data_IF_920090592346
#
_entry.id   IF_920090592346
#
_cell.length_a   1.000
_cell.length_b   1.000
_cell.length_c   1.000
_cell.angle_alpha   90.00
_cell.angle_beta   90.00
_cell.angle_gamma   90.00
#
_symmetry.space_group_name_H-M   'P 1'
#
loop_
_entity.id
_entity.type
_entity.pdbx_description
1 polymer ?
#
# COMPACT_ATOMS: atom_id res chain seq x y z
N UNK A 1 15.33 1.77 -10.56
CA UNK A 1 14.01 1.85 -9.55
C UNK A 1 12.64 1.19 -9.93
N UNK A 2 11.60 0.99 -9.16
CA UNK A 2 10.28 1.03 -10.01
C UNK A 2 9.76 2.11 -9.23
N UNK A 3 8.49 2.31 -10.12
CA UNK A 3 7.66 3.70 -9.69
C UNK A 3 6.25 2.51 -9.79
N UNK A 4 5.28 2.79 -9.29
CA UNK A 4 3.99 2.26 -9.23
C UNK A 4 2.88 3.43 -9.20
N UNK A 5 1.99 3.65 -10.28
CA UNK A 5 0.88 4.56 -9.81
C UNK A 5 -0.19 4.46 -10.74
N UNK A 6 -1.49 4.51 -10.67
CA UNK A 6 -2.35 4.24 -11.73
C UNK A 6 -2.42 5.41 -12.58
N UNK A 7 -2.44 6.45 -12.15
CA UNK A 7 -2.51 7.58 -13.49
C UNK A 7 -1.34 7.74 -14.30
N UNK A 8 -1.48 7.83 -14.92
CA UNK A 8 -0.91 7.97 -16.17
C UNK A 8 0.43 9.48 -15.91
N UNK A 9 -0.19 10.49 -16.13
CA UNK A 9 0.50 11.47 -16.23
C UNK A 9 1.22 11.43 -14.56
N UNK A 10 0.67 11.35 -13.30
CA UNK A 10 1.83 11.38 -12.30
C UNK A 10 2.99 10.73 -12.55
N UNK A 11 2.67 9.54 -13.02
CA UNK A 11 3.57 8.52 -13.19
C UNK A 11 4.52 8.72 -14.02
N UNK A 12 4.30 9.25 -15.16
CA UNK A 12 5.17 9.97 -16.46
C UNK A 12 6.15 10.62 -15.71
N UNK A 13 5.04 12.05 -15.01
CA UNK A 13 5.88 12.92 -14.26
C UNK A 13 7.01 12.48 -12.93
N UNK A 14 6.75 11.70 -12.21
CA UNK A 14 7.58 11.01 -11.39
C UNK A 14 8.79 10.12 -12.07
N UNK A 15 8.41 9.40 -13.08
CA UNK A 15 9.75 8.67 -13.98
C UNK A 15 10.72 10.20 -14.43
N UNK A 16 10.33 11.17 -14.94
CA UNK A 16 10.72 11.85 -15.78
C UNK A 16 11.63 12.83 -14.97
N UNK A 17 11.06 13.02 -13.53
CA UNK A 17 11.90 13.93 -12.38
C UNK A 17 13.15 13.40 -12.31
N UNK A 18 12.65 11.78 -11.74
CA UNK A 18 13.80 11.22 -11.19
C UNK A 18 14.98 10.87 -12.09
N UNK A 19 14.60 10.66 -13.61
CA UNK A 19 15.73 10.11 -14.99
C UNK A 19 16.12 11.58 -15.29
N UNK A 20 15.76 12.87 -14.98
CA UNK A 20 16.14 14.30 -15.56
C UNK A 20 17.35 14.25 -14.21
N UNK A 21 17.27 13.90 -12.79
CA UNK A 21 18.13 13.85 -12.02
C UNK A 21 19.48 13.76 -12.18
N UNK A 22 19.63 12.51 -13.76
CA UNK A 22 20.81 12.42 -13.64
C UNK A 22 21.09 10.97 -12.57
N UNK A 23 20.85 10.83 -11.58
CA UNK A 23 21.26 9.69 -10.35
C UNK A 23 20.20 8.75 -10.52
N UNK A 24 18.99 8.45 -11.06
CA UNK A 24 18.02 7.58 -10.88
C UNK A 24 17.95 7.15 -12.01
N UNK A 25 18.00 5.69 -12.03
CA UNK A 25 17.39 4.95 -13.66
C UNK A 25 15.65 4.33 -12.61
N UNK A 26 14.68 4.40 -13.63
CA UNK A 26 13.40 3.86 -13.42
C UNK A 26 13.56 2.63 -14.39
N UNK A 27 13.80 1.38 -14.15
CA UNK A 27 13.79 0.36 -14.68
C UNK A 27 12.68 -0.44 -14.81
N UNK A 28 11.46 0.17 -14.49
CA UNK A 28 9.79 -0.88 -14.59
C UNK A 28 8.80 0.29 -14.08
N UNK A 29 7.91 0.61 -14.72
CA UNK A 29 6.60 1.24 -14.22
C UNK A 29 5.62 0.15 -14.42
N UNK A 30 4.58 0.37 -13.00
CA UNK A 30 3.31 -0.78 -12.91
C UNK A 30 2.15 0.74 -12.83
N UNK A 31 1.11 -0.04 -13.17
CA UNK A 31 -0.40 0.34 -13.15
C UNK A 31 -1.25 -0.10 -12.10
N UNK A 32 -0.50 -1.20 -11.29
CA UNK A 32 -1.44 -1.80 -10.49
C UNK A 32 -0.98 -2.60 -9.35
N UNK A 33 -1.56 -3.05 -8.23
CA UNK A 33 -0.18 -3.41 -6.85
C UNK A 33 -0.06 -4.31 -7.34
N UNK A 34 -0.68 -5.88 -8.53
CA UNK A 34 -0.11 -6.66 -8.85
C UNK A 34 0.70 -6.62 -9.75
N UNK A 35 0.90 -5.82 -11.11
CA UNK A 35 2.10 -6.03 -11.68
C UNK A 35 3.04 -4.64 -11.15
N UNK A 36 2.55 -4.41 -9.72
CA UNK A 36 4.00 -3.81 -9.30
C UNK A 36 4.71 -4.88 -8.33
N UNK A 37 3.83 -5.81 -7.73
CA UNK A 37 4.87 -6.64 -6.82
C UNK A 37 5.61 -7.90 -8.07
N UNK A 38 5.09 -7.77 -9.00
CA UNK A 38 5.40 -9.14 -10.04
C UNK A 38 7.19 -8.40 -10.42
N UNK A 39 6.77 -7.06 -10.95
CA UNK A 39 7.74 -6.44 -11.54
C UNK A 39 9.27 -5.86 -10.40
N UNK A 40 8.60 -6.13 -9.12
CA UNK A 40 9.35 -5.78 -8.08
C UNK A 40 10.17 -7.30 -7.52
N UNK A 41 9.62 -7.98 -7.91
CA UNK A 41 10.01 -9.82 -7.16
C UNK A 41 11.10 -10.16 -8.66
N UNK A 42 10.78 -10.00 -10.13
CA UNK A 42 11.49 -10.25 -10.95
C UNK A 42 12.60 -9.10 -11.58
N UNK A 43 12.73 -7.69 -10.95
CA UNK A 43 13.57 -7.02 -11.30
C UNK A 43 14.39 -6.56 -10.12
N UNK A 44 14.03 -6.74 -8.94
CA UNK A 44 14.81 -6.49 -7.91
C UNK A 44 15.06 -5.35 -7.55
N UNK A 45 14.42 -4.33 -7.76
CA UNK A 45 14.58 -2.85 -7.75
C UNK A 45 15.23 -2.32 -6.55
N UNK A 46 16.17 -1.71 -6.27
CA UNK A 46 16.80 -1.11 -4.99
C UNK A 46 15.78 -0.04 -4.27
N UNK A 47 14.97 0.93 -4.89
CA UNK A 47 13.78 1.30 -4.74
C UNK A 47 12.49 1.73 -5.21
N UNK A 48 11.66 1.19 -4.47
CA UNK A 48 10.31 0.84 -4.94
C UNK A 48 9.19 2.37 -4.42
N UNK A 49 9.04 3.20 -5.46
CA UNK A 49 8.01 4.38 -5.39
C UNK A 49 6.65 4.26 -5.73
N UNK A 50 5.84 3.76 -5.08
CA UNK A 50 4.45 3.34 -4.72
C UNK A 50 2.77 3.74 -4.08
N UNK A 51 1.83 4.26 -5.21
CA UNK A 51 1.12 4.82 -4.50
C UNK A 51 -0.09 3.78 -3.57
N UNK A 52 -0.41 4.17 -2.97
CA UNK A 52 -1.67 3.71 -1.87
C UNK A 52 -3.03 3.50 -2.96
N UNK A 53 -3.57 4.23 -3.30
CA UNK A 53 -4.49 4.02 -4.19
C UNK A 53 -4.65 2.99 -5.36
N UNK A 54 -3.95 2.27 -5.80
CA UNK A 54 -3.77 1.09 -6.67
C UNK A 54 -4.81 0.29 -6.73
N UNK A 55 -4.76 0.35 -8.16
CA UNK A 55 -6.11 -0.95 -7.89
C UNK A 55 -5.62 -2.46 -8.48
N UNK A 56 -6.69 -3.75 -8.53
CA UNK A 56 -6.47 -4.75 -8.07
C UNK A 56 -5.48 -5.22 -7.07
N UNK A 57 -4.68 -4.62 -6.25
CA UNK A 57 -4.03 -4.95 -5.29
C UNK A 57 -3.50 -3.53 -4.67
N UNK A 58 -4.22 -3.46 -3.10
CA UNK A 58 -3.92 -1.57 -2.59
C UNK A 58 -2.46 -1.42 -2.64
N UNK A 59 -1.76 -0.26 -2.52
CA UNK A 59 -0.44 -0.24 -2.40
C UNK A 59 0.22 -1.08 -1.20
N UNK A 60 -0.96 -0.86 -0.15
CA UNK A 60 -0.48 -1.14 1.38
C UNK A 60 0.05 -2.82 1.30
N UNK A 61 -0.94 -3.77 0.69
CA UNK A 61 -0.87 -4.84 0.91
C UNK A 61 0.45 -5.15 -0.26
N UNK A 62 0.45 -4.34 -1.67
CA UNK A 62 2.05 -4.29 -2.84
C UNK A 62 3.05 -4.30 -1.55
N UNK A 63 3.11 -3.21 -0.80
CA UNK A 63 4.42 -3.10 -0.11
C UNK A 63 4.60 -4.07 1.02
N UNK A 64 3.44 -5.01 1.34
CA UNK A 64 3.70 -5.89 2.55
C UNK A 64 4.43 -7.01 1.81
N UNK A 65 4.09 -8.00 0.75
CA UNK A 65 3.98 -8.71 -0.20
C UNK A 65 5.75 -8.21 -0.82
N UNK A 66 5.46 -7.17 -0.96
CA UNK A 66 7.06 -6.70 -1.93
C UNK A 66 8.24 -6.73 -0.79
N UNK A 67 8.04 -6.59 0.57
CA UNK A 67 8.91 -6.53 1.99
C UNK A 67 8.59 -7.98 2.00
N UNK A 68 7.95 -9.01 2.23
CA UNK A 68 7.84 -9.90 2.29
C UNK A 68 9.14 -11.06 1.24
N UNK A 69 9.40 -10.53 -0.07
CA UNK A 69 9.85 -10.82 -0.71
C UNK A 69 11.37 -10.26 -1.01
N UNK A 70 11.57 -9.24 -1.02
CA UNK A 70 12.45 -7.98 -0.76
C UNK A 70 12.73 -7.53 0.49
N UNK A 71 12.77 -8.18 1.52
CA UNK A 71 13.60 -7.57 2.67
C UNK A 71 14.43 -6.27 2.86
N UNK A 72 15.44 -6.32 1.56
CA UNK A 72 16.21 -5.04 1.35
C UNK A 72 16.10 -3.86 0.65
N UNK A 73 15.03 -4.19 -0.19
CA UNK A 73 13.86 -2.77 -0.95
C UNK A 73 13.64 -1.64 -0.01
N UNK A 74 14.16 -0.52 -0.79
CA UNK A 74 13.71 0.93 0.42
C UNK A 74 12.20 1.23 -0.96
N UNK A 75 11.48 1.26 0.06
CA UNK A 75 10.01 1.74 -0.73
C UNK A 75 9.34 2.89 -0.16
N UNK A 76 9.16 3.99 -0.80
CA UNK A 76 8.59 5.36 -0.81
C UNK A 76 7.09 5.39 -1.11
N UNK A 77 6.33 5.51 -0.14
CA UNK A 77 4.84 5.52 -0.49
C UNK A 77 4.63 7.07 -1.01
N UNK A 78 3.98 7.09 -2.12
CA UNK A 78 3.89 8.65 -2.46
C UNK A 78 2.36 8.75 -3.16
N UNK A 79 1.45 9.25 -2.49
CA UNK A 79 -0.12 9.46 -2.34
C UNK A 79 -0.76 10.60 -2.49
N UNK A 80 -1.87 10.84 -2.14
CA UNK A 80 -2.35 12.01 -2.34
C UNK A 80 -3.46 11.96 -0.75
N UNK A 81 -3.38 10.61 -0.32
CA UNK A 81 -3.46 10.70 1.17
C UNK A 81 -2.66 11.26 2.55
N UNK A 82 -3.47 11.75 3.29
CA UNK A 82 -2.52 12.78 4.22
C UNK A 82 -3.10 12.34 5.64
N UNK A 83 -3.92 11.58 5.76
CA UNK A 83 -4.59 11.12 6.86
C UNK A 83 -3.39 10.28 7.69
N UNK A 84 -3.73 10.15 9.01
CA UNK A 84 -3.03 9.57 10.32
C UNK A 84 -2.76 8.00 9.62
N UNK A 85 -3.63 7.37 9.32
CA UNK A 85 -3.92 5.79 9.34
C UNK A 85 -3.02 5.60 8.32
N UNK A 86 -2.99 6.26 7.21
CA UNK A 86 -2.32 5.23 5.66
C UNK A 86 -1.53 5.84 6.08
N UNK A 87 -0.53 6.91 6.52
CA UNK A 87 0.84 6.65 6.93
C UNK A 87 1.23 5.70 7.93
N UNK A 88 0.14 4.91 8.95
CA UNK A 88 0.47 3.96 10.07
C UNK A 88 0.29 2.38 9.38
N UNK A 89 -0.39 2.64 8.46
CA UNK A 89 -0.60 1.02 7.67
C UNK A 89 0.39 1.05 6.81
N UNK A 90 1.23 2.15 5.81
CA UNK A 90 1.90 1.81 5.09
C UNK A 90 3.30 1.54 6.32
N UNK A 91 3.83 2.50 6.85
CA UNK A 91 4.97 2.00 7.72
C UNK A 91 5.05 0.39 8.49
N UNK A 92 3.56 0.08 8.86
CA UNK A 92 3.76 -1.59 9.34
C UNK A 92 3.80 -2.24 8.34
N UNK A 93 3.29 -2.32 6.97
CA UNK A 93 4.03 -2.93 5.83
C UNK A 93 4.93 -2.78 5.20
N UNK A 94 5.64 -1.90 6.11
CA UNK A 94 7.06 -1.85 5.74
C UNK A 94 7.46 -0.54 5.00
N UNK A 95 7.07 0.23 4.66
CA UNK A 95 7.19 1.66 3.96
C UNK A 95 8.50 2.04 4.72
N UNK A 96 9.57 3.01 3.88
CA UNK A 96 10.96 3.41 4.64
C UNK A 96 10.98 5.24 4.33
N UNK A 97 9.36 5.38 3.53
CA UNK A 97 9.47 6.93 3.49
C UNK A 97 7.79 7.07 2.86
N UNK A 98 6.94 8.20 3.41
CA UNK A 98 6.19 8.63 2.96
C UNK A 98 6.07 10.12 2.27
N UNK A 99 5.29 10.51 1.26
CA UNK A 99 4.67 11.51 0.63
C UNK A 99 3.59 11.52 0.65
N UNK A 100 3.10 13.10 0.20
CA UNK A 100 1.66 13.32 -0.17
C UNK A 100 2.37 14.26 -1.37
N UNK A 101 1.65 13.44 -2.62
CA UNK A 101 1.47 14.47 -4.15
C UNK A 101 1.84 15.34 -4.33
N UNK A 102 1.47 16.24 -3.71
CA UNK A 102 1.42 17.70 -3.80
C UNK A 102 2.63 17.93 -3.23
N UNK A 103 4.04 17.29 -2.87
CA UNK A 103 5.24 17.65 -2.69
C UNK A 103 5.94 18.17 -4.17
N UNK A 104 6.92 19.53 -4.19
CA UNK A 104 7.92 19.82 -4.67
C UNK A 104 8.36 18.57 -5.40
N UNK A 105 9.16 18.74 -6.92
CA UNK A 105 9.82 18.01 -7.18
C UNK A 105 11.56 17.20 -6.68
N UNK A 106 11.75 18.50 -6.04
CA UNK A 106 12.86 18.10 -5.26
C UNK A 106 12.61 17.73 -3.96
N UNK A 107 11.37 17.52 -3.22
CA UNK A 107 11.29 16.97 -2.24
C UNK A 107 11.20 15.50 -2.45
N UNK A 108 10.40 15.00 -3.65
CA UNK A 108 10.65 13.51 -4.30
C UNK A 108 12.30 12.91 -4.32
N UNK A 109 12.85 13.75 -4.85
CA UNK A 109 14.24 13.25 -5.05
C UNK A 109 15.11 13.80 -3.88
N UNK A 110 14.87 14.00 -3.25
CA UNK A 110 15.06 14.34 -1.32
C UNK A 110 14.63 12.75 -1.06
N UNK A 111 14.41 12.72 -0.76
CA UNK A 111 13.14 11.14 -0.24
C UNK A 111 13.93 9.69 -0.94
N UNK A 112 13.86 10.15 -1.71
CA UNK A 112 14.27 9.24 -2.77
C UNK A 112 15.96 8.74 -2.24
N UNK A 113 16.59 9.93 -2.07
CA UNK A 113 18.04 10.17 -2.06
C UNK A 113 18.45 9.49 -0.52
N UNK A 114 17.68 10.22 0.40
CA UNK A 114 17.34 9.72 1.42
C UNK A 114 17.43 8.00 1.67
N UNK A 115 16.54 7.49 1.40
CA UNK A 115 16.38 6.16 0.66
C UNK A 115 17.39 5.40 0.52
N UNK A 116 17.84 5.77 -0.56
CA UNK A 116 19.21 5.42 -1.31
C UNK A 116 20.34 5.01 -0.10
N UNK A 117 20.58 5.72 0.55
CA UNK A 117 21.49 6.20 1.80
C UNK A 117 21.31 5.17 3.38
N UNK A 118 19.91 4.54 3.00
CA UNK A 118 19.26 3.57 4.41
C UNK A 118 18.42 4.87 4.82
N UNK A 119 18.32 6.09 5.12
CA UNK A 119 17.95 6.67 5.78
C UNK A 119 15.83 6.39 5.36
N UNK A 120 15.06 6.57 6.61
CA UNK A 120 14.14 6.60 6.39
C UNK A 120 13.51 8.25 5.53
N UNK A 121 12.62 8.57 5.17
CA UNK A 121 12.03 9.66 4.85
C UNK A 121 10.54 10.05 4.98
N UNK A 122 10.10 10.63 6.21
CA UNK A 122 8.52 10.93 6.06
C UNK A 122 8.80 12.78 6.17
N UNK A 123 7.52 13.02 5.12
CA UNK A 123 6.97 14.41 5.11
C UNK A 123 6.37 15.19 6.49
N UNK A 124 6.42 16.41 6.61
CA UNK A 124 5.66 17.27 8.02
C UNK A 124 4.45 16.48 8.69
N UNK A 125 3.76 16.00 7.69
CA UNK A 125 2.42 15.21 8.21
C UNK A 125 2.47 14.17 8.56
N UNK A 126 3.34 13.24 7.95
CA UNK A 126 3.77 11.47 7.80
C UNK A 126 4.38 11.71 9.51
N UNK A 127 5.19 12.34 9.40
CA UNK A 127 6.16 12.55 11.15
C UNK A 127 5.41 12.84 12.58
N UNK A 128 4.30 14.03 11.69
CA UNK A 128 2.97 13.66 12.92
C UNK A 128 2.80 13.18 13.65
N UNK A 129 2.07 11.87 12.15
CA UNK A 129 1.36 10.94 12.48
C UNK A 129 2.02 9.95 13.27
N UNK A 130 3.31 9.67 13.10
CA UNK A 130 3.98 8.82 13.57
C UNK A 130 4.14 9.24 15.41
N UNK A 131 4.52 10.42 15.36
CA UNK A 131 5.16 10.81 16.76
C UNK A 131 3.95 10.54 17.67
N UNK A 132 2.52 11.25 17.28
CA UNK A 132 1.29 10.74 17.65
C UNK A 132 1.23 9.21 18.04
N UNK A 133 1.35 8.20 17.34
CA UNK A 133 1.36 6.77 17.54
C UNK A 133 2.18 6.95 18.56
N UNK A 134 3.38 7.08 18.37
CA UNK A 134 4.48 6.93 19.57
C UNK A 134 4.02 7.39 20.98
N UNK A 135 3.02 8.42 20.80
CA UNK A 135 2.90 8.59 21.99
C UNK A 135 1.73 8.00 22.95
N UNK A 136 0.79 7.57 21.93
CA UNK A 136 -0.27 6.81 22.28
C UNK A 136 -0.52 5.67 22.01
N UNK A 137 0.33 4.67 21.85
CA UNK A 137 0.74 3.23 21.88
C UNK A 137 -0.61 2.28 22.18
N UNK A 138 -1.61 2.59 22.93
CA UNK A 138 -2.93 2.17 23.12
C UNK A 138 -3.99 2.23 21.80
N UNK A 139 -3.78 3.03 21.09
CA UNK A 139 -4.31 3.33 20.19
C UNK A 139 -3.46 2.28 18.83
N UNK A 140 -2.79 1.68 19.06
CA UNK A 140 -1.61 1.09 17.80
C UNK A 140 -2.25 -0.17 18.48
N UNK A 141 -2.81 -0.57 19.32
CA UNK A 141 -2.81 -2.27 19.65
C UNK A 141 -4.59 -2.61 18.68
N UNK A 142 -5.37 -1.49 17.76
CA UNK A 142 -6.57 -1.59 16.90
C UNK A 142 -6.28 -1.13 15.65
N UNK A 143 -5.73 -2.61 14.99
CA UNK A 143 -5.45 -2.53 13.76
C UNK A 143 -6.03 -3.86 13.54
N UNK A 144 -7.19 -3.76 13.54
CA UNK A 144 -7.89 -5.20 13.06
C UNK A 144 -7.89 -5.78 11.61
N UNK A 145 -7.51 -5.08 10.96
CA UNK A 145 -6.99 -5.54 8.99
C UNK A 145 -5.81 -6.10 9.42
N UNK A 146 -5.21 -5.62 9.97
CA UNK A 146 -3.45 -6.26 10.77
C UNK A 146 -3.79 -7.27 11.24
N UNK A 147 -4.72 -7.76 11.62
CA UNK A 147 -5.24 -9.24 12.29
C UNK A 147 -5.52 -10.20 10.91
N UNK A 148 -6.16 -10.13 9.90
CA UNK A 148 -6.58 -10.77 9.24
C UNK A 148 -4.79 -11.83 7.98
N UNK A 149 -5.34 -12.73 7.76
CA UNK A 149 -4.22 -13.45 7.53
C UNK A 149 -4.05 -13.11 5.83
N UNK A 150 -3.08 -13.71 5.38
CA UNK A 150 -2.97 -12.97 3.36
C UNK A 150 -3.98 -13.47 2.98
N UNK A 151 -4.79 -14.90 3.21
CA UNK A 151 -6.33 -15.15 2.50
C UNK A 151 -7.22 -14.42 2.83
N UNK A 152 -7.79 -14.02 4.40
CA UNK A 152 -8.58 -13.00 4.52
C UNK A 152 -8.77 -11.99 3.64
N UNK A 153 -7.28 -10.88 3.58
CA UNK A 153 -7.15 -9.98 3.23
C UNK A 153 -7.17 -10.12 1.50
N UNK A 154 -6.62 -11.00 0.85
CA UNK A 154 -7.36 -11.76 -0.33
C UNK A 154 -8.85 -10.98 -0.73
N UNK A 155 -9.64 -11.95 0.36
CA UNK A 155 -11.32 -11.99 0.13
C UNK A 155 -11.91 -10.37 0.71
N UNK A 156 -11.02 -9.82 1.16
CA UNK A 156 -11.19 -8.56 2.09
C UNK A 156 -11.25 -7.66 0.23
N UNK A 157 -10.33 -7.38 -0.05
CA UNK A 157 -10.00 -6.47 -1.21
C UNK A 157 -10.94 -7.04 -2.06
N UNK A 158 -11.40 -8.41 -2.41
CA UNK A 158 -12.80 -8.72 -3.72
C UNK A 158 -14.06 -8.24 -3.12
N UNK A 159 -13.94 -8.49 -1.96
CA UNK A 159 -15.38 -7.86 -1.49
C UNK A 159 -15.45 -6.33 -1.21
N UNK A 160 -15.05 -5.46 -0.96
CA UNK A 160 -14.68 -4.49 -0.94
C UNK A 160 -14.48 -3.51 -2.30
N UNK A 161 -14.30 -4.22 -3.45
CA UNK A 161 -14.29 -3.89 -5.35
C UNK A 161 -15.64 -4.86 -5.75
N UNK A 162 -16.30 -4.91 -4.69
CA UNK A 162 -18.07 -5.47 -5.25
C UNK A 162 -17.96 -6.85 -5.76
N UNK A 163 -16.99 -7.88 -5.09
CA UNK A 163 -16.56 -9.49 -5.57
C UNK A 163 -18.24 -10.02 -4.95
N UNK A 164 -18.79 -10.37 -5.69
CA UNK A 164 -19.44 -11.61 -4.83
C UNK A 164 -19.10 -12.75 -4.12
N UNK A 165 -19.51 -13.54 -3.43
CA UNK A 165 -18.83 -14.99 -2.83
C UNK A 165 -18.54 -15.48 -3.32
N UNK A 166 -19.35 -15.99 -4.84
CA UNK A 166 -19.16 -17.03 -6.26
C UNK A 166 -18.13 -16.67 -7.16
N UNK A 167 -17.65 -15.38 -6.81
CA UNK A 167 -16.71 -14.55 -7.65
C UNK A 167 -15.64 -14.55 -7.03
N UNK A 168 -15.42 -14.33 -5.71
CA UNK A 168 -14.09 -14.44 -4.92
C UNK A 168 -13.98 -16.27 -4.95
N UNK A 169 -14.81 -16.85 -4.89
CA UNK A 169 -14.31 -18.82 -4.88
C UNK A 169 -14.03 -18.92 -6.46
N UNK A 170 -14.46 -18.23 -7.37
CA UNK A 170 -14.22 -18.76 -8.53
C UNK A 170 -12.40 -17.60 -8.90
N UNK A 171 -12.19 -16.67 -8.39
CA UNK A 171 -11.27 -16.14 -8.49
C UNK A 171 -9.45 -16.84 -7.70
N UNK A 172 -10.41 -17.00 -6.38
CA UNK A 172 -9.50 -17.57 -5.72
C UNK A 172 -9.24 -19.08 -5.59
N UNK A 173 -9.95 -19.60 -6.81
CA UNK A 173 -9.46 -21.13 -6.79
C UNK A 173 -10.34 -22.00 -5.45
N UNK A 174 -11.31 -21.59 -4.71
CA UNK A 174 -11.56 -22.15 -3.53
C UNK A 174 -13.24 -22.37 -3.57
N UNK A 175 -13.96 -23.52 -2.34
CA UNK A 175 -15.11 -23.45 -2.65
C UNK A 175 -15.96 -22.29 -1.91
N UNK A 176 -17.42 -21.94 -2.55
CA UNK A 176 -18.12 -20.95 -2.11
C UNK A 176 -18.28 -20.93 -0.77
N UNK A 177 -18.36 -22.24 -0.07
CA UNK A 177 -18.29 -22.20 1.05
C UNK A 177 -17.25 -21.81 2.02
N UNK A 178 -16.48 -21.97 1.26
CA UNK A 178 -15.11 -21.88 2.06
C UNK A 178 -14.58 -19.80 1.96
N UNK A 179 -15.13 -19.30 0.89
CA UNK A 179 -15.12 -17.93 0.66
C UNK A 179 -16.16 -17.27 1.66
N UNK A 180 -17.08 -18.07 1.92
CA UNK A 180 -18.11 -17.51 2.83
C UNK A 180 -17.98 -17.45 4.28
N UNK A 181 -17.00 -18.55 4.45
CA UNK A 181 -16.49 -18.67 5.87
C UNK A 181 -15.14 -17.52 5.98
N UNK A 182 -14.47 -17.19 5.21
CA UNK A 182 -13.37 -16.15 5.21
C UNK A 182 -14.37 -15.20 5.63
N UNK A 183 -15.26 -14.66 4.80
CA UNK A 183 -15.72 -13.43 4.60
C UNK A 183 -16.71 -13.22 6.32
N UNK A 184 -16.75 -14.18 6.74
CA UNK A 184 -16.96 -14.17 8.01
C UNK A 184 -16.47 -13.79 9.43
N UNK A 185 -15.05 -14.24 9.02
CA UNK A 185 -13.91 -14.14 9.95
C UNK A 185 -13.79 -12.92 9.98
N UNK A 186 -13.46 -12.49 8.85
CA UNK A 186 -13.54 -11.30 8.42
C UNK A 186 -14.15 -10.19 9.16
N UNK A 187 -15.55 -10.31 8.63
CA UNK A 187 -16.36 -8.80 9.24
C UNK A 187 -16.22 -9.36 11.35
N UNK A 188 -15.86 -11.06 11.43
CA UNK A 188 -16.14 -10.57 12.96
C UNK A 188 -14.68 -10.26 13.35
N UNK A 189 -13.67 -10.41 12.77
CA UNK A 189 -11.99 -9.71 13.37
C UNK A 189 -12.39 -8.10 13.05
N UNK A 190 -13.18 -7.43 12.11
CA UNK A 190 -13.09 -6.22 11.47
C UNK A 190 -14.08 -5.65 12.89
N UNK A 191 -14.64 -6.35 13.35
CA UNK A 191 -16.29 -5.61 13.85
C UNK A 191 -17.80 -5.34 13.27
N UNK A 192 -17.45 -5.43 11.98
CA UNK A 192 -18.69 -4.87 11.06
C UNK A 192 -19.24 -6.35 11.07
N UNK A 193 -21.05 -6.01 10.73
CA UNK A 193 -21.87 -6.82 10.67
C UNK A 193 -22.48 -7.09 9.08
N UNK A 194 -21.82 -6.45 7.69
CA UNK A 194 -22.35 -6.20 6.48
C UNK A 194 -21.36 -6.12 6.03
N UNK A 195 -21.31 -6.13 4.17
CA UNK A 195 -20.53 -5.60 3.02
C UNK A 195 -20.54 -4.16 3.03
N UNK A 196 -21.76 -3.17 3.41
CA UNK A 196 -21.92 -1.96 3.66
C UNK A 196 -20.82 -1.38 4.62
N UNK A 197 -20.92 -1.79 5.69
CA UNK A 197 -19.77 -1.85 6.98
C UNK A 197 -18.63 -1.73 6.22
N UNK A 198 -18.30 -3.00 6.11
CA UNK A 198 -17.40 -3.42 5.44
C UNK A 198 -16.48 -2.63 4.72
N UNK A 199 -16.96 -2.11 3.58
CA UNK A 199 -17.07 -1.50 2.28
C UNK A 199 -16.37 0.25 3.01
N UNK A 200 -17.44 0.61 4.15
CA UNK A 200 -16.89 1.94 5.31
C UNK A 200 -16.10 1.85 5.71
N UNK A 201 -15.56 0.72 6.34
CA UNK A 201 -14.38 0.40 7.07
C UNK A 201 -13.27 0.26 5.90
N UNK A 202 -13.36 -0.15 4.97
CA UNK A 202 -12.04 -0.10 3.63
C UNK A 202 -11.96 1.02 3.61
N UNK A 203 -12.78 2.21 3.38
CA UNK A 203 -12.95 3.66 2.93
C UNK A 203 -12.26 4.14 4.15
N UNK A 204 -12.41 4.21 5.17
CA UNK A 204 -12.11 5.04 6.38
C UNK A 204 -10.28 4.70 6.89
N UNK A 205 -10.06 3.68 6.64
CA UNK A 205 -8.56 2.93 6.49
C UNK A 205 -7.60 3.27 5.30
N UNK A 206 -8.26 3.53 4.55
CA UNK A 206 -7.54 3.55 2.87
C UNK A 206 -7.27 2.40 2.41
N UNK A 207 -8.05 1.05 2.76
CA UNK A 207 -8.09 0.02 1.95
C UNK A 207 -8.87 -0.56 0.85
N UNK A 208 -9.75 0.62 0.21
CA UNK A 208 -10.06 0.63 -1.39
C UNK A 208 -9.13 1.16 -2.44
N UNK A 209 -9.25 0.52 -2.89
CA UNK A 209 -8.46 0.37 -4.61
C UNK A 209 -9.12 1.49 -5.98
#
# INVERSE_FOLDING_TARGET
>A
MLVADDHTLVREGMVRILEESGRCEVVAEAVDGVDAVEKATALRPEVVVIDIGLPRLSGIEAVRRIREELPAARILAVTVHDEEEYVVHMVKAGANGYLVKDCAAAELLEAVYALQRGQGYFGPSASRALARQLQHPERAGEDPYGELTPREREVFHLVVEGSTTKDVARQLGISVKTADNHRSRIMDKLGVHNVAELVRYAARHGLLS
#
